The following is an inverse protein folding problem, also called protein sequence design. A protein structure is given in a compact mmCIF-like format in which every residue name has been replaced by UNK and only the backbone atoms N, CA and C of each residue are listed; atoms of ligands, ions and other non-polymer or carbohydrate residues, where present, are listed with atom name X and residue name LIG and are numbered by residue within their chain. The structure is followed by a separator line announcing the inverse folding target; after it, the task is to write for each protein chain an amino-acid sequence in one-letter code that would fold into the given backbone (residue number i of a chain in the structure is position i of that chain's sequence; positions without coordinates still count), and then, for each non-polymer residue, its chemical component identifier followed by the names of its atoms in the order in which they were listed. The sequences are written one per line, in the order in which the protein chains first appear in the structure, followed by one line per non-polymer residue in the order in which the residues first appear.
data_IF_493778494841
#
_entry.id   IF_493778494841
#
_cell.length_a   1.000
_cell.length_b   1.000
_cell.length_c   1.000
_cell.angle_alpha   90.00
_cell.angle_beta   90.00
_cell.angle_gamma   90.00
#
_symmetry.space_group_name_H-M   'P 1'
#
loop_
_entity.id
_entity.type
_entity.pdbx_description
1 polymer ?
#
# COMPACT_ATOMS: atom_id res chain seq x y z
N UNK A 1 -1.33 -51.88 -9.52
CA UNK A 1 -1.98 -50.21 -10.31
C UNK A 1 -0.21 -49.99 -10.02
N UNK A 2 -0.09 -49.67 -11.54
CA UNK A 2 1.39 -48.72 -11.59
C UNK A 2 0.80 -47.65 -11.88
N UNK A 3 2.32 -46.79 -11.52
CA UNK A 3 2.74 -45.33 -11.58
C UNK A 3 3.37 -45.07 -12.91
N UNK A 4 2.59 -44.35 -13.70
CA UNK A 4 2.61 -43.88 -14.75
C UNK A 4 4.23 -42.71 -14.33
N UNK A 5 4.95 -42.91 -15.65
CA UNK A 5 6.76 -41.93 -15.17
C UNK A 5 5.68 -40.69 -15.65
N UNK A 6 6.07 -39.66 -14.84
CA UNK A 6 5.87 -38.09 -15.63
C UNK A 6 6.48 -37.44 -16.36
N UNK A 7 6.24 -37.28 -17.45
CA UNK A 7 7.09 -36.49 -18.42
C UNK A 7 7.37 -34.96 -18.23
N UNK A 8 8.69 -35.54 -18.05
CA UNK A 8 9.65 -34.22 -18.19
C UNK A 8 9.67 -33.13 -19.43
N UNK A 9 8.96 -32.28 -19.61
CA UNK A 9 8.97 -31.09 -20.35
C UNK A 9 10.42 -30.55 -20.65
N UNK A 10 11.30 -30.67 -21.54
CA UNK A 10 12.66 -30.59 -21.67
C UNK A 10 12.55 -29.08 -22.50
N UNK A 11 12.54 -28.26 -22.02
CA UNK A 11 13.12 -26.81 -22.72
C UNK A 11 13.84 -27.21 -23.30
N UNK A 12 13.60 -26.49 -24.83
CA UNK A 12 14.30 -26.14 -26.22
C UNK A 12 15.56 -25.67 -25.80
N UNK A 13 15.46 -24.92 -25.47
CA UNK A 13 16.79 -23.97 -24.68
C UNK A 13 17.31 -24.03 -23.61
N UNK A 14 18.85 -24.69 -23.97
CA UNK A 14 19.67 -24.79 -22.59
C UNK A 14 19.77 -23.37 -22.37
N UNK A 15 19.24 -22.56 -21.02
CA UNK A 15 19.29 -21.24 -20.51
C UNK A 15 21.20 -21.49 -20.21
N UNK A 16 21.93 -22.21 -20.07
CA UNK A 16 23.30 -22.10 -19.69
C UNK A 16 24.12 -21.48 -21.05
N UNK A 17 23.31 -21.54 -22.22
CA UNK A 17 23.69 -20.71 -23.26
C UNK A 17 23.75 -19.31 -23.22
N UNK A 18 22.47 -18.90 -22.73
CA UNK A 18 22.84 -17.32 -22.33
C UNK A 18 22.85 -16.71 -21.07
N UNK A 19 23.62 -17.75 -20.42
CA UNK A 19 24.45 -16.91 -19.63
C UNK A 19 25.73 -16.58 -20.00
N UNK A 20 26.32 -15.69 -19.55
CA UNK A 20 27.67 -14.74 -20.68
C UNK A 20 28.30 -15.34 -18.98
N UNK A 21 29.70 -15.51 -19.76
CA UNK A 21 30.76 -15.99 -18.96
C UNK A 21 30.97 -14.76 -18.51
N UNK A 22 31.04 -14.53 -16.57
CA UNK A 22 31.04 -13.34 -15.94
C UNK A 22 32.58 -13.27 -16.32
N UNK A 23 33.22 -12.39 -16.32
CA UNK A 23 35.11 -11.74 -16.30
C UNK A 23 35.49 -12.02 -14.96
N UNK A 24 36.21 -13.16 -14.90
CA UNK A 24 36.57 -13.45 -13.39
C UNK A 24 38.47 -12.24 -13.43
N UNK A 25 38.02 -11.24 -13.27
CA UNK A 25 39.06 -9.78 -12.85
C UNK A 25 38.41 -9.56 -11.91
N UNK A 26 39.63 -9.53 -11.12
CA UNK A 26 39.90 -8.96 -9.87
C UNK A 26 39.15 -7.35 -9.91
N UNK A 27 38.63 -6.66 -10.58
CA UNK A 27 38.45 -5.38 -10.57
C UNK A 27 36.70 -5.41 -10.29
N UNK A 28 35.91 -6.47 -11.06
CA UNK A 28 34.71 -7.02 -10.61
C UNK A 28 33.58 -7.23 -9.29
N UNK A 29 33.74 -6.31 -8.55
CA UNK A 29 33.04 -6.30 -7.14
C UNK A 29 31.25 -6.57 -8.01
N UNK A 30 30.70 -8.44 -7.70
CA UNK A 30 29.23 -8.08 -7.89
C UNK A 30 28.29 -7.38 -6.81
N UNK A 31 29.45 -8.08 -5.39
CA UNK A 31 28.30 -7.52 -4.09
C UNK A 31 28.46 -5.96 -4.24
N UNK A 32 29.49 -5.29 -4.53
CA UNK A 32 29.12 -3.97 -4.74
C UNK A 32 28.15 -3.28 -5.38
N UNK A 33 27.99 -3.93 -6.93
CA UNK A 33 27.74 -3.71 -7.97
C UNK A 33 25.57 -3.46 -7.11
N UNK A 34 25.65 -4.78 -6.94
CA UNK A 34 24.30 -5.25 -6.15
C UNK A 34 23.94 -4.32 -4.82
N UNK A 35 24.90 -3.79 -4.13
CA UNK A 35 24.31 -3.04 -3.28
C UNK A 35 24.25 -1.82 -3.75
N UNK A 36 24.59 -1.08 -4.79
CA UNK A 36 24.50 0.49 -5.55
C UNK A 36 23.38 0.13 -6.12
N UNK A 37 23.07 -1.13 -6.95
CA UNK A 37 21.59 -1.13 -7.45
C UNK A 37 20.44 -0.86 -6.69
N UNK A 38 20.44 -1.73 -5.36
CA UNK A 38 19.73 -1.46 -4.31
C UNK A 38 19.46 -0.54 -3.63
N UNK A 39 20.40 0.56 -3.18
CA UNK A 39 20.71 1.67 -2.76
C UNK A 39 19.80 2.50 -3.94
N UNK A 40 20.48 2.61 -5.25
CA UNK A 40 18.73 3.14 -6.26
C UNK A 40 17.65 3.29 -5.68
N UNK A 41 17.19 1.24 -6.26
CA UNK A 41 16.04 1.55 -6.43
C UNK A 41 15.43 1.49 -4.94
N UNK A 42 15.78 1.56 -3.68
CA UNK A 42 15.38 2.24 -2.00
C UNK A 42 15.21 3.77 -2.45
N UNK A 43 15.85 4.61 -2.78
CA UNK A 43 15.42 5.96 -3.21
C UNK A 43 14.27 6.32 -4.19
N UNK A 44 14.32 5.33 -4.69
CA UNK A 44 13.18 5.29 -5.93
C UNK A 44 11.96 5.07 -5.01
N UNK A 45 11.97 4.06 -4.27
CA UNK A 45 11.06 3.77 -3.53
C UNK A 45 10.25 4.58 -2.61
N UNK A 46 11.17 5.62 -1.73
CA UNK A 46 10.90 6.69 -1.07
C UNK A 46 10.41 7.64 -1.84
N UNK A 47 10.89 8.06 -2.79
CA UNK A 47 10.74 8.89 -3.99
C UNK A 47 8.84 8.75 -4.32
N UNK A 48 8.28 7.96 -5.18
CA UNK A 48 7.25 7.05 -4.87
C UNK A 48 6.04 7.29 -3.83
N UNK A 49 6.96 6.56 -2.78
CA UNK A 49 5.78 6.83 -2.01
C UNK A 49 5.43 8.26 -1.43
N UNK A 50 6.44 9.37 -1.62
CA UNK A 50 6.40 11.07 -0.67
C UNK A 50 5.68 11.30 -2.40
N UNK A 51 5.49 10.97 -3.37
CA UNK A 51 4.62 11.48 -4.84
C UNK A 51 3.27 10.82 -4.55
N UNK A 52 3.04 9.68 -4.16
CA UNK A 52 1.64 9.15 -3.60
C UNK A 52 1.35 9.54 -2.57
N UNK A 53 1.71 10.13 -1.48
CA UNK A 53 1.26 10.66 -0.23
C UNK A 53 0.60 12.35 -0.81
N UNK A 54 1.72 12.77 -1.46
CA UNK A 54 1.55 14.21 -2.24
C UNK A 54 0.17 14.11 -3.12
N UNK A 55 -0.02 12.84 -3.74
CA UNK A 55 -1.64 12.59 -4.39
C UNK A 55 -2.64 12.58 -3.21
N UNK A 56 -2.53 11.87 -2.32
CA UNK A 56 -3.69 11.83 -1.43
C UNK A 56 -3.49 13.14 -0.95
N UNK A 57 -2.96 13.96 -0.35
CA UNK A 57 -3.09 15.12 0.50
C UNK A 57 -3.90 16.45 -0.60
N UNK A 58 -3.18 16.12 -2.04
CA UNK A 58 -4.18 17.31 -2.71
C UNK A 58 -5.86 17.04 -3.32
N UNK A 59 -6.24 15.57 -3.22
CA UNK A 59 -7.40 15.27 -2.73
C UNK A 59 -8.12 15.60 -1.33
N UNK A 60 -7.47 14.95 -1.17
CA UNK A 60 -7.73 15.26 0.72
C UNK A 60 -8.22 17.11 0.80
N UNK A 61 -7.31 17.98 -0.19
CA UNK A 61 -7.17 19.07 0.47
C UNK A 61 -8.38 19.62 0.10
N UNK A 62 -8.70 19.16 -0.93
CA UNK A 62 -9.95 19.20 -2.18
C UNK A 62 -11.45 19.21 -1.29
N UNK A 63 -11.67 17.88 -1.17
CA UNK A 63 -12.96 17.31 0.03
C UNK A 63 -12.99 18.29 1.21
N UNK A 64 -12.05 18.97 2.05
CA UNK A 64 -11.60 19.45 2.83
C UNK A 64 -12.14 20.98 2.67
N UNK A 65 -12.01 21.41 2.07
CA UNK A 65 -12.12 22.81 1.07
C UNK A 65 -13.76 22.64 0.65
N UNK A 66 -14.22 21.83 0.11
CA UNK A 66 -15.84 22.03 -0.60
C UNK A 66 -16.63 21.63 0.37
N UNK A 67 -16.08 20.42 1.83
CA UNK A 67 -17.20 20.20 2.59
C UNK A 67 -17.47 19.06 2.87
N UNK A 68 -17.45 18.33 1.39
CA UNK A 68 -18.04 17.19 0.94
C UNK A 68 -17.12 15.98 0.08
N UNK A 69 -17.43 14.67 -0.02
CA UNK A 69 -17.00 14.01 -1.18
C UNK A 69 -17.83 14.24 -2.04
N UNK A 70 -17.52 14.38 -3.18
CA UNK A 70 -18.68 14.59 -4.03
C UNK A 70 -17.94 13.11 -5.28
N UNK A 71 -18.96 12.95 -6.28
CA UNK A 71 -18.71 11.60 -7.38
C UNK A 71 -16.86 11.60 -7.56
N UNK A 72 -16.44 12.85 -7.95
CA UNK A 72 -14.98 13.12 -8.54
C UNK A 72 -14.41 12.89 -7.59
N UNK A 73 -14.14 13.49 -5.95
CA UNK A 73 -13.28 13.30 -5.41
C UNK A 73 -13.14 12.11 -4.39
N UNK A 74 -14.54 11.39 -4.61
CA UNK A 74 -15.18 9.91 -4.21
C UNK A 74 -13.62 9.08 -4.92
N UNK A 75 -13.91 9.04 -6.41
CA UNK A 75 -13.25 8.32 -7.37
C UNK A 75 -11.68 8.58 -6.78
N UNK A 76 -11.71 9.66 -6.82
CA UNK A 76 -9.76 10.00 -6.64
C UNK A 76 -9.29 9.45 -5.26
N UNK A 77 -10.03 9.80 -4.49
CA UNK A 77 -9.95 9.18 -2.87
C UNK A 77 -9.95 7.79 -2.69
N UNK A 78 -10.79 7.19 -3.48
CA UNK A 78 -10.51 5.65 -3.70
C UNK A 78 -9.06 5.45 -3.99
N UNK A 79 -9.39 5.75 -5.70
CA UNK A 79 -8.17 5.34 -6.33
C UNK A 79 -7.00 5.91 -6.01
N UNK A 80 -6.55 6.35 -5.21
CA UNK A 80 -5.26 6.66 -4.09
C UNK A 80 -5.19 5.82 -3.00
N UNK A 81 -6.19 5.93 -2.68
CA UNK A 81 -6.56 4.83 -1.37
C UNK A 81 -5.97 3.17 -1.51
N UNK A 82 -6.57 2.87 -2.82
CA UNK A 82 -6.86 1.49 -3.22
C UNK A 82 -5.19 1.29 -3.42
N UNK A 83 -4.32 2.05 -4.21
CA UNK A 83 -3.17 2.54 -4.60
C UNK A 83 -2.16 2.02 -3.74
N UNK A 84 -2.51 2.88 -2.91
CA UNK A 84 -1.26 2.67 -1.59
C UNK A 84 -1.43 1.42 -0.47
N UNK A 85 -2.77 0.78 -0.46
CA UNK A 85 -3.18 -0.27 -0.20
C UNK A 85 -2.15 -1.38 -0.70
N UNK A 86 -2.28 -1.47 -1.95
CA UNK A 86 -1.26 -2.63 -2.93
C UNK A 86 0.23 -2.33 -2.87
N UNK A 87 0.49 -0.91 -2.35
CA UNK A 87 1.56 -0.62 -3.27
C UNK A 87 2.85 -0.13 -1.57
N UNK A 88 2.04 0.12 -0.94
CA UNK A 88 3.15 0.45 0.62
C UNK A 88 4.02 -0.41 1.14
N UNK A 89 3.49 -1.68 1.02
CA UNK A 89 4.52 -2.88 1.21
C UNK A 89 5.79 -2.91 0.73
N UNK A 90 5.87 -2.85 -0.94
CA UNK A 90 6.98 -2.74 -1.73
C UNK A 90 7.27 -1.09 -1.25
N UNK A 91 7.12 -0.17 -0.97
CA UNK A 91 7.50 0.88 -1.14
C UNK A 91 8.52 0.82 0.64
N UNK A 92 8.21 -0.12 1.37
CA UNK A 92 8.84 0.06 3.29
C UNK A 92 7.82 0.32 4.13
N UNK A 93 6.90 0.46 3.81
CA UNK A 93 5.87 0.66 4.78
C UNK A 93 4.06 0.35 4.62
N UNK A 94 4.80 -0.90 5.20
CA UNK A 94 3.45 -1.93 5.39
C UNK A 94 1.96 -1.38 6.09
N UNK A 95 2.67 -0.72 7.22
CA UNK A 95 1.11 0.24 8.11
C UNK A 95 0.85 0.94 7.34
N UNK A 96 1.18 1.34 5.88
CA UNK A 96 0.63 2.46 5.06
C UNK A 96 -0.76 1.77 4.23
N UNK A 97 -0.60 0.54 4.21
CA UNK A 97 -1.07 -0.36 3.55
C UNK A 97 -2.49 -1.16 4.31
N UNK A 98 -2.04 -0.99 5.76
CA UNK A 98 -3.26 -1.79 6.69
C UNK A 98 -4.24 -0.24 6.67
N UNK A 99 -3.68 0.80 6.65
CA UNK A 99 -4.42 1.86 7.13
C UNK A 99 -5.26 2.15 5.75
N UNK A 100 -5.02 2.07 4.37
CA UNK A 100 -5.28 2.55 2.91
C UNK A 100 -6.71 1.72 2.91
N UNK A 101 -6.49 0.51 3.16
CA UNK A 101 -7.35 -0.55 3.37
C UNK A 101 -8.49 -0.66 4.14
N UNK A 102 -8.43 -0.21 5.50
CA UNK A 102 -9.38 0.36 6.41
C UNK A 102 -10.21 1.97 6.00
N UNK A 103 -9.59 2.42 5.07
CA UNK A 103 -10.14 3.64 4.85
C UNK A 103 -10.71 3.20 3.07
N UNK A 104 -10.27 2.27 2.36
CA UNK A 104 -11.32 1.81 1.19
C UNK A 104 -12.71 0.97 1.71
N UNK A 105 -12.77 0.70 2.77
CA UNK A 105 -13.59 -0.33 3.72
C UNK A 105 -14.65 1.19 3.71
N UNK A 106 -13.94 1.78 4.93
CA UNK A 106 -14.71 3.69 5.10
C UNK A 106 -15.20 3.53 3.85
N UNK A 107 -14.59 4.10 2.80
CA UNK A 107 -15.46 4.61 1.49
C UNK A 107 -16.67 3.77 0.69
N UNK A 108 -16.15 2.60 0.49
CA UNK A 108 -17.35 1.73 0.13
C UNK A 108 -18.18 1.42 0.87
N UNK A 109 -18.18 1.72 1.99
CA UNK A 109 -19.68 1.94 3.33
C UNK A 109 -20.10 3.63 2.43
N UNK A 110 -19.44 4.44 2.74
CA UNK A 110 -19.65 5.93 1.85
C UNK A 110 -20.57 5.69 0.88
N UNK A 111 -20.09 5.00 -0.06
CA UNK A 111 -20.66 4.70 -1.48
C UNK A 111 -22.50 3.78 -1.28
N UNK A 112 -22.49 3.61 0.01
CA UNK A 112 -23.33 2.59 0.47
C UNK A 112 -24.78 3.70 0.88
N UNK A 113 -24.08 4.70 1.80
CA UNK A 113 -24.32 5.54 2.35
C UNK A 113 -23.47 6.73 2.94
N UNK A 114 -23.99 7.52 2.42
CA UNK A 114 -23.07 9.30 2.49
C UNK A 114 -23.11 9.20 4.18
N UNK A 115 -24.32 9.09 4.98
CA UNK A 115 -24.29 9.04 6.15
C UNK A 115 -23.14 8.02 7.06
N UNK A 116 -23.19 7.19 6.36
CA UNK A 116 -22.35 5.85 7.13
C UNK A 116 -21.05 6.77 7.07
N UNK A 117 -20.42 7.26 6.27
CA UNK A 117 -18.77 8.05 6.89
C UNK A 117 -18.88 9.56 6.88
N UNK A 118 -18.77 9.87 7.69
CA UNK A 118 -18.54 11.40 8.36
C UNK A 118 -17.08 11.46 7.96
N UNK A 119 -16.58 12.97 7.30
CA UNK A 119 -15.28 12.99 6.91
C UNK A 119 -14.09 12.94 7.58
N UNK A 120 -14.71 13.39 9.48
CA UNK A 120 -13.60 13.30 10.28
C UNK A 120 -13.17 12.04 10.37
N UNK A 121 -13.53 11.04 9.97
CA UNK A 121 -12.74 9.81 9.95
C UNK A 121 -12.14 9.25 9.10
N UNK A 122 -12.52 10.03 8.00
CA UNK A 122 -11.71 9.93 6.40
C UNK A 122 -10.34 10.74 6.63
N UNK A 123 -10.49 11.80 7.20
CA UNK A 123 -9.35 12.93 7.84
C UNK A 123 -8.91 11.88 8.49
N UNK A 124 -8.98 11.37 9.78
CA UNK A 124 -8.17 10.57 10.50
C UNK A 124 -7.12 9.92 10.04
N UNK A 125 -7.52 8.49 8.77
CA UNK A 125 -7.06 7.83 7.67
C UNK A 125 -5.71 8.24 7.58
N UNK A 126 -6.28 9.96 7.15
CA UNK A 126 -5.19 10.56 5.54
C UNK A 126 -4.33 11.11 6.73
N UNK A 127 -4.38 11.70 8.18
CA UNK A 127 -3.45 12.29 8.94
C UNK A 127 -2.35 10.78 9.19
N UNK A 128 -2.91 9.89 9.72
CA UNK A 128 -2.09 8.97 9.85
C UNK A 128 -1.25 8.30 9.29
N UNK A 129 -2.04 8.09 7.95
CA UNK A 129 -0.87 7.80 6.56
C UNK A 129 0.38 9.21 6.71
N UNK A 130 0.03 10.37 7.06
CA UNK A 130 1.08 11.23 6.50
C UNK A 130 1.96 11.05 7.71
N UNK A 131 1.56 10.79 8.99
CA UNK A 131 2.29 10.67 10.02
C UNK A 131 3.28 9.67 10.00
N UNK A 132 2.68 8.32 9.63
CA UNK A 132 3.56 7.40 9.25
C UNK A 132 5.15 7.54 8.45
N UNK A 133 4.50 8.19 7.47
CA UNK A 133 5.33 8.49 6.49
C UNK A 133 6.47 9.51 6.97
N UNK A 134 6.08 10.93 7.82
CA UNK A 134 6.50 11.87 8.42
C UNK A 134 7.50 11.23 9.58
N UNK A 135 7.32 10.05 10.32
CA UNK A 135 8.35 9.47 11.17
C UNK A 135 8.73 8.59 10.42
N UNK A 136 8.87 8.83 9.65
CA UNK A 136 9.80 6.77 8.91
C UNK A 136 9.30 6.17 9.70
N UNK A 137 7.83 5.45 9.59
CA UNK A 137 7.56 4.10 10.49
C UNK A 137 7.49 2.84 9.28
N UNK A 138 9.49 1.96 9.54
CA UNK A 138 8.73 1.50 8.11
C UNK A 138 8.46 0.15 8.56
N UNK A 139 9.19 -0.31 9.71
CA UNK A 139 8.88 -1.74 10.20
C UNK A 139 7.39 -1.94 10.90
N UNK A 140 6.64 -2.82 10.26
CA UNK A 140 5.48 -3.34 10.24
C UNK A 140 5.45 -3.80 12.08
N UNK A 141 6.08 -3.89 12.78
CA UNK A 141 5.96 -4.86 13.76
C UNK A 141 6.53 -3.62 14.98
N UNK A 142 6.25 -2.35 14.52
CA UNK A 142 5.94 -1.22 15.33
C UNK A 142 4.92 -0.85 16.29
N UNK A 143 5.18 -0.72 17.44
CA UNK A 143 4.19 -0.99 18.47
C UNK A 143 3.20 0.29 18.57
N UNK A 144 3.47 1.42 18.33
CA UNK A 144 2.73 2.41 18.30
C UNK A 144 1.93 2.92 16.90
N UNK A 145 2.77 2.06 15.79
CA UNK A 145 2.26 2.33 14.43
C UNK A 145 0.84 1.13 14.72
N UNK A 146 1.42 0.01 15.06
CA UNK A 146 -0.24 -0.97 15.08
C UNK A 146 -1.25 -0.63 16.17
N UNK A 147 -0.71 -0.08 17.06
CA UNK A 147 -2.38 0.58 18.18
C UNK A 147 -2.14 1.53 16.93
N UNK A 148 -1.71 2.68 16.69
CA UNK A 148 -2.75 3.20 16.02
C UNK A 148 -3.63 2.45 14.48
N UNK A 149 -3.10 1.56 13.73
CA UNK A 149 -3.81 0.69 12.75
C UNK A 149 -5.33 -0.02 13.46
N UNK A 150 -4.86 -0.80 15.03
CA UNK A 150 -5.81 -1.24 15.64
C UNK A 150 -7.16 -0.35 15.57
N UNK A 151 -6.60 0.91 16.45
CA UNK A 151 -7.99 1.71 17.03
C UNK A 151 -8.06 2.31 15.59
N UNK A 152 -8.05 2.44 14.63
CA UNK A 152 -8.82 2.89 13.51
C UNK A 152 -9.45 2.00 13.18
N UNK A 153 -9.21 0.75 12.60
CA UNK A 153 -9.80 -0.40 12.26
C UNK A 153 -11.02 -0.44 13.30
N UNK A 154 -11.03 -0.69 14.55
CA UNK A 154 -11.73 -0.88 15.43
C UNK A 154 -13.01 0.78 15.70
N UNK A 155 -12.82 1.63 14.99
CA UNK A 155 -13.52 2.58 15.04
C UNK A 155 -13.92 1.90 13.64
N UNK A 156 -13.73 1.84 12.55
CA UNK A 156 -14.51 1.50 11.83
C UNK A 156 -15.15 0.64 11.40
N UNK A 157 -15.08 -0.57 12.05
CA UNK A 157 -15.94 -1.76 12.37
C UNK A 157 -17.13 -1.37 13.66
N UNK A 158 -16.76 -1.20 14.56
CA UNK A 158 -17.87 0.01 15.09
C UNK A 158 -18.87 0.71 15.02
N UNK A 159 -18.46 1.54 13.28
CA UNK A 159 -19.37 1.98 13.10
C UNK A 159 -20.36 1.41 11.70
N UNK A 160 -19.61 0.31 11.17
CA UNK A 160 -20.18 -0.96 10.53
C UNK A 160 -21.49 -1.46 10.76
N UNK A 161 -21.05 -1.98 12.03
CA UNK A 161 -21.85 -2.52 12.95
C UNK A 161 -23.23 -2.47 13.93
N UNK A 162 -23.05 -0.68 14.16
CA UNK A 162 -24.07 0.51 13.97
C UNK A 162 -25.15 0.63 13.19
N UNK A 163 -24.00 0.81 11.73
CA UNK A 163 -25.33 0.90 10.51
C UNK A 163 -25.74 -0.10 10.59
N UNK A 164 -25.40 -1.45 10.58
CA UNK A 164 -26.16 -2.92 10.43
C UNK A 164 -27.02 -2.98 11.16
N UNK A 165 -27.40 -2.85 12.48
CA UNK A 165 -28.35 -2.67 13.62
C UNK A 165 -29.53 -1.39 12.70
N UNK A 166 -28.74 -0.22 12.05
CA UNK A 166 -29.79 0.63 11.81
C UNK A 166 -31.15 0.57 11.00
N UNK A 167 -30.48 0.08 9.93
CA UNK A 167 -31.19 -0.76 8.50
C UNK A 167 -31.98 -2.01 8.61
N UNK A 168 -32.13 -2.24 9.75
CA UNK A 168 -32.91 -3.32 9.95
C UNK A 168 -34.47 -2.77 10.79
#
# INVERSE_FOLDING_TARGET
MANAPGVKIQNPVNLNRKVPDLPRGSAFDPVSRAEQALGKLSKTFEYWMTDEIGRLNRVWKTISADGGLDKTTFEQLYSVSHDLKGEAATFGYPLIGDIADSLCLLLDDFERDPGAAPLPFVEQHVYAIKAIVKEKVQNAEDPVGRQLVAELRKLGGERAARFSARSR
#
